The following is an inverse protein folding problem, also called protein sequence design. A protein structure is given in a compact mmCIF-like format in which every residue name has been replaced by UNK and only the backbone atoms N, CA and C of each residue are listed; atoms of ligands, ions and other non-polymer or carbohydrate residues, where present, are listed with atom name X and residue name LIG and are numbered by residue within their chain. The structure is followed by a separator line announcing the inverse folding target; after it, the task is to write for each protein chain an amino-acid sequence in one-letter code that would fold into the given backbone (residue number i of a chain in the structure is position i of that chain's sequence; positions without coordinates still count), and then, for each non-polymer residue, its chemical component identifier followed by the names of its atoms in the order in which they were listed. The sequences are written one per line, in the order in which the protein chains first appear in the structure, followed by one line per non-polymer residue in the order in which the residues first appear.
data_IF_154375996201
#
_entry.id   IF_154375996201
#
_cell.length_a   1.000
_cell.length_b   1.000
_cell.length_c   1.000
_cell.angle_alpha   90.00
_cell.angle_beta   90.00
_cell.angle_gamma   90.00
#
_symmetry.space_group_name_H-M   'P 1'
#
loop_
_entity.id
_entity.type
_entity.pdbx_description
1 polymer ?
#
# COMPACT_ATOMS: atom_id res chain seq x y z
N UNK A 1 7.83 -1.42 -7.30
CA UNK A 1 6.24 -2.54 -7.04
C UNK A 1 7.55 -3.66 -5.61
N UNK A 2 6.83 -3.50 -4.71
CA UNK A 2 7.81 -4.22 -3.75
C UNK A 2 7.18 -3.42 -2.48
N UNK A 3 7.29 -4.84 -1.76
CA UNK A 3 6.95 -4.89 0.33
C UNK A 3 8.06 -4.50 0.74
N UNK A 4 8.32 -4.41 2.40
CA UNK A 4 9.20 -4.26 3.24
C UNK A 4 8.27 -5.06 4.21
N UNK A 5 9.27 -5.90 5.32
CA UNK A 5 8.73 -6.43 6.39
C UNK A 5 10.19 -6.28 7.11
N UNK A 6 9.63 -5.79 8.79
CA UNK A 6 11.02 -5.42 9.37
C UNK A 6 10.81 -6.60 10.83
N UNK A 7 11.58 -7.44 10.96
CA UNK A 7 11.67 -8.22 11.65
C UNK A 7 12.56 -7.98 13.22
N UNK A 8 11.51 -8.17 14.19
CA UNK A 8 12.70 -7.94 15.35
C UNK A 8 13.87 -8.68 15.51
N UNK A 9 15.02 -8.05 16.62
CA UNK A 9 16.06 -8.73 16.27
C UNK A 9 16.57 -9.89 16.98
N UNK A 10 17.20 -11.06 16.08
CA UNK A 10 17.10 -11.97 16.04
C UNK A 10 16.20 -13.07 15.37
N UNK A 11 15.23 -12.47 15.17
CA UNK A 11 14.49 -13.04 13.84
C UNK A 11 15.06 -13.22 12.45
N UNK A 12 15.26 -14.08 11.94
CA UNK A 12 15.43 -13.67 10.08
C UNK A 12 14.66 -14.83 9.48
N UNK A 13 14.84 -15.27 8.07
CA UNK A 13 14.12 -15.64 7.04
C UNK A 13 15.13 -16.46 6.56
N UNK A 14 14.69 -18.10 6.23
CA UNK A 14 15.63 -18.96 6.14
C UNK A 14 14.78 -19.84 4.54
N UNK A 15 15.27 -20.50 3.80
CA UNK A 15 15.20 -20.93 2.32
C UNK A 15 13.77 -21.42 2.66
N UNK A 16 13.94 -22.36 3.49
CA UNK A 16 12.88 -23.50 4.21
C UNK A 16 11.35 -22.94 4.64
N UNK A 17 10.97 -21.62 4.93
CA UNK A 17 10.27 -20.64 5.50
C UNK A 17 9.47 -20.44 4.46
N UNK A 18 10.11 -19.91 2.92
CA UNK A 18 9.41 -19.60 1.66
C UNK A 18 8.66 -20.44 0.98
N UNK A 19 9.29 -22.21 1.52
CA UNK A 19 8.43 -22.63 0.54
C UNK A 19 6.82 -23.18 1.09
N UNK A 20 6.89 -22.74 2.90
CA UNK A 20 5.55 -23.03 3.36
C UNK A 20 4.91 -21.77 2.81
N UNK A 21 5.64 -20.38 2.94
CA UNK A 21 4.45 -19.12 2.63
C UNK A 21 4.26 -19.46 1.40
N UNK A 22 4.62 -20.10 0.05
CA UNK A 22 3.88 -20.00 -1.41
C UNK A 22 3.20 -21.65 -1.39
N UNK A 23 3.05 -22.29 -0.66
CA UNK A 23 1.73 -23.18 -0.12
C UNK A 23 0.37 -22.66 -1.50
N UNK A 24 0.13 -23.21 -1.93
CA UNK A 24 -1.87 -23.11 -2.51
C UNK A 24 -2.58 -23.90 -1.31
N UNK A 25 -2.35 -24.55 -0.59
CA UNK A 25 -3.19 -25.18 -0.06
C UNK A 25 -3.83 -24.03 1.62
N UNK A 26 -5.06 -23.42 1.31
CA UNK A 26 -6.00 -22.90 1.86
C UNK A 26 -5.40 -21.15 2.04
N UNK A 27 -4.81 -20.71 1.04
CA UNK A 27 -4.43 -19.92 0.56
C UNK A 27 -5.37 -18.31 0.28
N UNK A 28 -6.59 -18.70 0.30
CA UNK A 28 -7.05 -17.59 0.41
C UNK A 28 -7.80 -17.44 2.06
N UNK A 29 -7.44 -18.61 3.00
CA UNK A 29 -8.42 -18.08 4.39
C UNK A 29 -6.50 -17.48 4.83
N UNK A 30 -5.46 -17.93 4.56
CA UNK A 30 -4.26 -17.39 5.01
C UNK A 30 -4.39 -15.77 4.68
N UNK A 31 -4.96 -15.55 3.71
CA UNK A 31 -4.48 -14.18 3.09
C UNK A 31 -5.65 -13.44 3.54
N UNK A 32 -7.24 -13.99 4.21
CA UNK A 32 -8.31 -13.39 4.81
C UNK A 32 -7.86 -13.09 5.86
N UNK A 33 -7.17 -14.22 6.97
CA UNK A 33 -6.61 -14.34 7.78
C UNK A 33 -5.39 -13.05 8.44
N UNK A 34 -4.52 -12.92 7.66
CA UNK A 34 -3.69 -11.74 7.13
C UNK A 34 -4.35 -10.21 7.36
N UNK A 35 -5.34 -9.75 6.71
CA UNK A 35 -6.08 -8.78 5.82
C UNK A 35 -6.99 -8.81 7.38
N UNK A 36 -7.21 -9.50 8.04
CA UNK A 36 -7.94 -9.36 9.44
C UNK A 36 -7.49 -8.57 10.33
N UNK A 37 -6.14 -8.52 10.63
CA UNK A 37 -5.02 -8.34 11.36
C UNK A 37 -4.86 -6.24 11.39
N UNK A 38 -5.57 -6.15 10.24
CA UNK A 38 -5.27 -4.94 10.05
C UNK A 38 -6.81 -4.09 9.81
N UNK A 39 -7.08 -2.83 9.04
CA UNK A 39 -7.93 -2.17 9.16
C UNK A 39 -8.79 -2.29 7.59
N UNK A 40 -7.84 -2.74 6.58
CA UNK A 40 -8.03 -2.88 5.29
C UNK A 40 -9.60 -3.80 4.78
N UNK A 41 -10.02 -4.13 5.58
CA UNK A 41 -11.43 -5.21 5.65
C UNK A 41 -12.47 -3.76 6.31
N UNK A 42 -12.25 -3.23 7.17
CA UNK A 42 -12.99 -2.47 7.98
C UNK A 42 -13.45 -0.87 6.96
N UNK A 43 -11.73 -1.02 6.07
CA UNK A 43 -12.10 0.32 5.12
C UNK A 43 -13.02 0.20 4.10
N UNK A 44 -12.72 -1.30 3.61
CA UNK A 44 -13.33 -1.75 2.58
C UNK A 44 -14.91 -1.44 2.47
N UNK A 45 -15.10 -2.34 3.66
CA UNK A 45 -16.74 -2.43 4.03
C UNK A 45 -17.22 -1.12 4.16
N UNK A 46 -16.72 -0.23 4.95
CA UNK A 46 -17.19 1.44 4.44
C UNK A 46 -17.81 1.77 3.39
N UNK A 47 -16.97 1.58 2.24
CA UNK A 47 -17.50 2.14 1.09
C UNK A 47 -19.01 1.12 0.44
N UNK A 48 -18.74 -0.42 0.85
CA UNK A 48 -19.58 -1.42 0.29
C UNK A 48 -20.66 -1.06 0.96
N UNK A 49 -20.50 -0.64 2.55
CA UNK A 49 -22.18 -0.75 2.91
C UNK A 49 -22.55 1.16 2.66
N UNK A 50 -21.97 1.52 2.70
CA UNK A 50 -21.92 2.87 1.25
C UNK A 50 -23.17 2.61 0.09
N UNK A 51 -22.60 1.84 -0.52
CA UNK A 51 -23.21 1.46 -1.88
C UNK A 51 -24.42 0.60 -1.69
N UNK A 52 -24.41 -0.77 -0.84
CA UNK A 52 -25.68 -1.44 -0.50
C UNK A 52 -26.35 -0.72 0.29
N UNK A 53 -26.29 0.58 0.62
CA UNK A 53 -27.00 1.54 1.52
C UNK A 53 -27.61 1.19 2.91
N UNK A 54 -26.80 0.58 3.64
CA UNK A 54 -26.72 -0.15 5.13
C UNK A 54 -26.34 1.43 5.40
N UNK A 55 -25.85 2.25 5.38
CA UNK A 55 -25.38 3.57 5.54
C UNK A 55 -25.92 4.71 5.05
N UNK A 56 -27.03 5.36 5.77
CA UNK A 56 -27.69 6.74 4.90
C UNK A 56 -27.03 7.92 5.06
N UNK A 57 -26.82 8.38 3.84
CA UNK A 57 -26.42 9.63 4.13
C UNK A 57 -27.23 10.76 4.03
N UNK A 58 -28.36 10.77 3.97
CA UNK A 58 -28.70 11.83 4.63
C UNK A 58 -30.88 10.90 4.96
N UNK A 59 -30.76 10.67 6.15
CA UNK A 59 -31.90 9.98 6.63
C UNK A 59 -33.22 10.69 6.58
N UNK A 60 -33.35 12.06 6.15
CA UNK A 60 -34.29 13.43 6.63
C UNK A 60 -34.03 14.30 5.37
N UNK A 61 -35.31 14.17 4.57
CA UNK A 61 -35.11 15.46 3.52
C UNK A 61 -34.71 17.03 4.75
N UNK A 62 -33.99 18.06 3.92
CA UNK A 62 -33.68 19.04 4.68
C UNK A 62 -32.71 19.55 6.24
N UNK A 63 -32.36 17.97 6.28
CA UNK A 63 -31.51 17.50 7.51
C UNK A 63 -30.43 17.21 7.61
N UNK A 64 -28.64 18.01 7.39
CA UNK A 64 -27.91 17.40 7.51
C UNK A 64 -27.63 16.60 8.45
N UNK A 65 -28.37 15.81 9.00
CA UNK A 65 -27.95 14.72 9.98
C UNK A 65 -27.08 13.95 9.66
N UNK A 66 -25.71 13.75 9.85
CA UNK A 66 -24.60 12.67 10.01
C UNK A 66 -24.63 11.66 10.43
N UNK A 67 -26.14 10.68 10.16
CA UNK A 67 -25.93 9.22 11.01
C UNK A 67 -24.12 8.60 10.92
N UNK A 68 -23.43 8.86 12.05
CA UNK A 68 -22.05 7.46 11.85
C UNK A 68 -21.78 8.19 10.68
N UNK A 69 -20.90 8.99 10.43
CA UNK A 69 -20.20 9.11 9.13
C UNK A 69 -18.79 8.49 8.55
N UNK A 70 -18.13 8.53 8.01
CA UNK A 70 -17.32 6.64 7.11
C UNK A 70 -16.62 5.88 8.20
N UNK A 71 -16.07 6.99 9.14
CA UNK A 71 -15.08 6.41 10.15
C UNK A 71 -15.66 5.40 11.12
N UNK A 72 -17.00 5.85 11.51
CA UNK A 72 -17.96 5.32 12.52
C UNK A 72 -18.15 4.10 11.84
N UNK A 73 -18.41 3.36 10.33
CA UNK A 73 -18.65 2.53 9.41
C UNK A 73 -17.88 1.59 9.92
N UNK A 74 -16.23 2.04 9.81
CA UNK A 74 -15.09 1.17 9.65
C UNK A 74 -15.19 0.82 11.32
N UNK A 75 -15.54 1.59 11.89
CA UNK A 75 -14.68 1.06 13.65
C UNK A 75 -15.93 0.15 14.64
N UNK A 76 -17.11 0.99 13.87
CA UNK A 76 -18.15 0.43 15.03
C UNK A 76 -19.33 -0.80 14.14
N UNK A 77 -19.66 0.01 12.88
CA UNK A 77 -20.51 -1.02 12.12
C UNK A 77 -20.13 -2.14 11.93
N UNK A 78 -18.86 -2.48 10.87
CA UNK A 78 -18.04 -3.72 10.86
C UNK A 78 -18.00 -4.42 11.28
N UNK A 79 -17.25 -4.45 12.90
CA UNK A 79 -17.07 -5.23 14.03
C UNK A 79 -18.85 -5.93 14.18
N UNK A 80 -19.81 -5.32 14.73
CA UNK A 80 -20.93 -5.34 15.13
C UNK A 80 -21.90 -6.42 13.91
N UNK A 81 -21.59 -6.00 12.67
CA UNK A 81 -22.07 -7.02 11.75
C UNK A 81 -21.50 -8.17 11.31
N UNK A 82 -20.14 -8.00 11.69
CA UNK A 82 -19.04 -9.45 11.58
C UNK A 82 -19.51 -10.31 12.58
N UNK A 83 -19.88 -9.82 14.05
CA UNK A 83 -20.37 -10.32 14.86
C UNK A 83 -21.73 -10.95 14.95
N UNK A 84 -22.52 -10.29 14.87
CA UNK A 84 -23.91 -10.56 14.49
C UNK A 84 -24.27 -10.99 13.43
N UNK A 85 -24.02 -11.27 12.38
CA UNK A 85 -24.58 -11.51 10.96
C UNK A 85 -22.97 -11.87 10.14
N UNK A 86 -22.18 -13.06 10.58
CA UNK A 86 -20.71 -13.45 9.78
C UNK A 86 -21.03 -13.60 8.24
N UNK A 87 -22.65 -14.16 7.36
CA UNK A 87 -22.61 -14.47 6.05
C UNK A 87 -23.42 -13.50 5.80
N UNK A 88 -23.31 -12.07 5.97
CA UNK A 88 -24.12 -10.95 5.80
C UNK A 88 -23.36 -10.59 4.25
N UNK A 89 -24.32 -10.67 3.19
CA UNK A 89 -24.36 -9.95 1.84
C UNK A 89 -22.89 -9.05 1.87
N UNK A 90 -22.95 -7.90 2.35
CA UNK A 90 -22.01 -7.23 2.70
C UNK A 90 -20.52 -7.31 2.78
N UNK A 91 -20.69 -8.28 3.82
CA UNK A 91 -19.40 -9.12 4.65
C UNK A 91 -19.21 -9.47 3.05
N UNK A 92 -19.53 -10.41 2.60
CA UNK A 92 -19.25 -11.45 1.36
C UNK A 92 -18.80 -10.91 0.66
N UNK A 93 -19.38 -9.85 0.04
CA UNK A 93 -19.02 -8.84 -0.89
C UNK A 93 -17.82 -7.98 -0.66
N UNK A 94 -17.75 -7.68 0.60
CA UNK A 94 -16.18 -7.26 0.95
C UNK A 94 -15.33 -8.19 0.88
N UNK A 95 -15.75 -9.58 1.04
CA UNK A 95 -14.27 -10.53 0.96
C UNK A 95 -14.02 -10.58 -0.41
N UNK A 96 -14.76 -10.31 -1.43
CA UNK A 96 -14.87 -10.99 -3.19
C UNK A 96 -13.85 -9.78 -3.30
N UNK A 97 -14.27 -8.49 -2.79
CA UNK A 97 -13.76 -7.12 -3.78
C UNK A 97 -12.13 -7.46 -3.02
N UNK A 98 -11.96 -7.55 -1.87
CA UNK A 98 -10.56 -8.03 -1.37
C UNK A 98 -9.54 -8.45 -2.30
N UNK A 99 -10.05 -10.05 -2.33
CA UNK A 99 -9.81 -11.10 -3.06
C UNK A 99 -9.34 -10.94 -4.51
N UNK A 100 -10.56 -10.31 -4.83
CA UNK A 100 -10.60 -10.29 -6.89
C UNK A 100 -9.80 -9.11 -7.09
N UNK A 101 -10.58 -7.80 -6.31
CA UNK A 101 -10.19 -6.43 -7.35
C UNK A 101 -8.98 -5.95 -6.50
N UNK A 102 -8.95 -6.22 -5.05
CA UNK A 102 -7.80 -5.38 -4.91
C UNK A 102 -6.20 -6.19 -4.44
N UNK A 103 -6.57 -7.40 -4.31
CA UNK A 103 -5.21 -8.15 -4.40
C UNK A 103 -4.82 -9.31 -5.43
N UNK A 104 -6.33 -9.17 -6.59
CA UNK A 104 -5.79 -10.39 -7.78
C UNK A 104 -5.56 -11.82 -6.71
N UNK A 105 -5.69 -12.36 -5.97
CA UNK A 105 -5.46 -13.77 -5.77
C UNK A 105 -5.64 -14.88 -6.51
N UNK A 106 -6.82 -14.79 -7.60
CA UNK A 106 -6.85 -15.40 -8.97
C UNK A 106 -5.47 -15.54 -9.85
N UNK A 107 -4.83 -14.41 -9.89
CA UNK A 107 -3.34 -14.01 -10.45
C UNK A 107 -2.32 -14.38 -9.70
N UNK A 108 -2.71 -14.51 -8.30
CA UNK A 108 -1.43 -15.12 -7.55
C UNK A 108 -1.86 -16.57 -7.58
N UNK A 109 -2.67 -16.79 -7.48
CA UNK A 109 -2.79 -18.32 -7.24
C UNK A 109 -2.05 -18.94 -8.99
N UNK A 110 -2.81 -18.39 -9.79
CA UNK A 110 -2.11 -19.33 -11.55
C UNK A 110 -0.32 -18.57 -11.54
N UNK A 111 -0.16 -18.07 -10.69
CA UNK A 111 1.39 -17.72 -10.53
C UNK A 111 2.03 -18.56 -9.98
N UNK A 112 1.37 -18.77 -8.67
CA UNK A 112 2.42 -19.83 -7.99
C UNK A 112 2.13 -21.57 -8.08
N UNK A 113 0.91 -22.01 -9.02
CA UNK A 113 0.68 -23.42 -9.82
C UNK A 113 1.57 -23.30 -11.23
N UNK A 114 2.22 -22.03 -11.36
CA UNK A 114 3.69 -22.28 -12.33
C UNK A 114 4.69 -22.86 -11.72
N UNK A 115 5.10 -22.94 -10.55
CA UNK A 115 6.11 -23.61 -9.59
C UNK A 115 7.17 -22.84 -9.62
N UNK A 116 6.86 -21.32 -9.33
CA UNK A 116 7.83 -20.45 -9.80
C UNK A 116 9.20 -20.42 -8.85
N UNK A 117 10.32 -20.33 -9.43
CA UNK A 117 11.64 -20.35 -8.88
C UNK A 117 11.84 -19.30 -7.97
N UNK A 118 11.65 -19.49 -6.48
CA UNK A 118 12.04 -18.01 -5.50
C UNK A 118 13.35 -17.75 -5.23
N UNK A 119 14.37 -16.88 -5.20
CA UNK A 119 15.88 -16.72 -5.02
C UNK A 119 15.80 -16.07 -3.77
N UNK A 120 15.96 -16.44 -2.36
CA UNK A 120 16.49 -15.23 -1.27
C UNK A 120 17.84 -15.06 -0.99
N UNK A 121 18.08 -14.13 -1.11
CA UNK A 121 19.76 -13.51 -1.05
C UNK A 121 19.45 -12.45 0.18
N UNK A 122 20.31 -12.94 0.66
CA UNK A 122 20.95 -11.94 1.60
C UNK A 122 22.25 -10.89 1.22
N UNK A 123 22.11 -9.93 1.13
CA UNK A 123 23.05 -9.09 0.53
C UNK A 123 23.57 -8.22 1.94
N UNK A 124 24.84 -7.83 2.02
CA UNK A 124 25.63 -7.13 3.17
C UNK A 124 25.77 -5.95 3.33
N UNK A 125 25.00 -5.00 2.45
CA UNK A 125 24.91 -3.54 2.30
C UNK A 125 23.21 -3.69 1.94
N UNK A 126 22.39 -2.37 2.37
CA UNK A 126 21.43 -2.30 1.23
C UNK A 126 21.24 -1.89 -0.44
N UNK A 127 20.47 -2.64 -0.62
CA UNK A 127 20.97 -2.73 -2.64
C UNK A 127 20.03 -1.16 -2.68
N UNK A 128 20.74 -0.70 -3.86
CA UNK A 128 19.90 0.84 -4.70
C UNK A 128 18.45 0.44 -4.61
N UNK A 129 17.82 -0.85 -5.02
CA UNK A 129 16.52 -0.96 -4.84
C UNK A 129 15.48 -0.78 -3.45
N UNK A 130 16.38 -1.24 -2.74
CA UNK A 130 15.94 -1.28 -1.40
C UNK A 130 16.00 0.26 -0.38
N UNK A 131 17.19 0.93 -0.84
CA UNK A 131 17.65 2.48 -0.67
C UNK A 131 16.15 3.26 -0.91
N UNK A 132 15.54 3.00 -1.80
CA UNK A 132 14.61 4.03 -2.30
C UNK A 132 13.05 3.87 -1.46
N UNK A 133 12.81 2.66 -0.78
CA UNK A 133 11.85 2.28 0.06
C UNK A 133 11.94 2.56 1.46
N UNK A 134 13.59 2.64 1.83
CA UNK A 134 13.91 2.89 3.21
C UNK A 134 13.61 4.76 4.11
N UNK A 135 14.85 5.36 2.83
CA UNK A 135 14.64 6.59 2.88
C UNK A 135 14.29 7.04 1.12
N UNK A 136 13.42 7.22 0.73
CA UNK A 136 12.83 8.05 -0.64
C UNK A 136 13.81 9.27 -0.21
N UNK A 137 15.41 9.17 -1.10
CA UNK A 137 15.33 10.25 -0.85
C UNK A 137 15.07 11.67 -0.50
N UNK A 138 14.89 12.97 -0.08
CA UNK A 138 14.30 13.46 0.41
C UNK A 138 14.37 14.41 -1.59
N UNK A 139 12.95 14.17 -1.57
CA UNK A 139 12.45 15.55 -2.32
C UNK A 139 13.62 16.47 -2.20
N UNK A 140 15.18 16.42 -2.87
CA UNK A 140 16.30 17.53 -3.10
C UNK A 140 15.09 18.13 -4.01
N UNK A 141 13.87 19.25 -3.47
CA UNK A 141 13.06 19.53 -5.44
C UNK A 141 14.54 19.86 -5.87
N UNK A 142 14.48 19.47 -7.14
CA UNK A 142 15.44 20.18 -8.18
C UNK A 142 14.71 21.07 -8.46
N UNK A 143 15.11 22.23 -8.13
CA UNK A 143 15.13 23.43 -8.48
C UNK A 143 15.48 23.64 -9.77
N UNK A 144 14.51 23.57 -10.56
CA UNK A 144 14.60 24.03 -11.74
C UNK A 144 14.63 25.55 -11.94
N UNK A 145 16.03 25.94 -12.12
CA UNK A 145 16.40 27.46 -12.19
C UNK A 145 15.79 28.00 -13.30
N UNK A 146 15.23 28.95 -13.54
CA UNK A 146 14.76 28.98 -14.38
C UNK A 146 15.50 29.66 -16.00
N UNK A 147 14.96 28.86 -17.33
CA UNK A 147 16.28 29.32 -18.11
C UNK A 147 17.16 30.21 -18.48
N UNK A 148 16.41 31.67 -18.25
CA UNK A 148 17.30 32.70 -17.60
C UNK A 148 18.14 33.21 -16.60
N UNK A 149 17.86 31.89 -15.48
CA UNK A 149 18.86 32.28 -14.40
C UNK A 149 19.99 31.39 -14.79
N UNK A 150 20.01 30.23 -15.29
CA UNK A 150 20.92 29.59 -15.40
C UNK A 150 21.81 30.10 -16.49
N UNK A 151 21.18 30.78 -17.81
CA UNK A 151 21.96 31.56 -18.99
C UNK A 151 23.21 32.62 -17.84
N UNK A 152 22.04 33.05 -17.14
CA UNK A 152 23.09 34.25 -16.30
C UNK A 152 23.95 33.81 -15.07
N UNK A 153 23.92 33.01 -14.68
CA UNK A 153 24.84 31.79 -14.07
C UNK A 153 26.41 31.07 -15.08
N UNK A 154 25.90 30.95 -15.96
CA UNK A 154 26.72 30.43 -17.30
C UNK A 154 27.59 31.97 -17.50
N UNK A 155 26.55 32.78 -17.80
CA UNK A 155 27.68 34.27 -18.47
C UNK A 155 28.37 34.77 -17.45
N UNK A 156 27.96 34.84 -16.40
CA UNK A 156 28.69 35.01 -15.29
C UNK A 156 30.08 34.61 -15.11
N UNK A 157 29.97 32.86 -15.34
CA UNK A 157 31.08 31.93 -14.84
C UNK A 157 32.18 32.35 -16.37
N UNK A 158 31.88 32.42 -17.46
CA UNK A 158 32.40 32.64 -18.53
C UNK A 158 33.17 34.12 -18.55
N UNK A 159 32.67 34.76 -17.78
CA UNK A 159 33.44 36.26 -17.96
C UNK A 159 34.11 36.37 -16.73
N UNK A 160 33.83 35.59 -15.68
CA UNK A 160 34.48 36.20 -14.54
C UNK A 160 35.80 35.04 -14.42
N UNK A 161 35.75 34.01 -15.41
CA UNK A 161 37.12 33.33 -16.04
C UNK A 161 38.16 33.85 -17.00
N UNK A 162 37.24 34.94 -17.78
CA UNK A 162 37.99 35.70 -18.65
C UNK A 162 38.89 36.95 -17.82
N UNK A 163 38.03 37.31 -16.45
CA UNK A 163 38.64 38.58 -15.51
C UNK A 163 39.65 37.92 -14.50
N UNK A 164 40.10 37.03 -14.62
CA UNK A 164 41.27 36.03 -13.39
C UNK A 164 42.46 35.78 -14.57
N UNK A 165 42.48 36.16 -15.58
CA UNK A 165 43.68 35.79 -16.68
C UNK A 165 44.59 37.28 -16.98
N UNK A 166 44.48 38.71 -16.63
CA UNK A 166 45.75 39.46 -16.55
C UNK A 166 45.21 40.31 -15.34
N UNK A 167 46.18 39.59 -14.11
CA UNK A 167 47.13 40.44 -13.48
C UNK A 167 48.42 39.45 -12.71
#
# INVERSE_FOLDING_TARGET
LGWSIRLPEGAGLVRDDLDSLLSLDRLEDDVLEGLDRGDLPAQRFRYIAATGLMVLRNPEQGRRVRVGGMNWVSSRLYPLVKAACPHHPLLRETRREMLHDLLDVPAAVRWLQSRPVVRLRKLPCLSPFAAAWISPSADEPVQFEAPADALRRLHARLTTARTGEVA
#
